data_IF_641392833487
#
_entry.id   IF_641392833487
#
_cell.length_a   1.000
_cell.length_b   1.000
_cell.length_c   1.000
_cell.angle_alpha   90.00
_cell.angle_beta   90.00
_cell.angle_gamma   90.00
#
_symmetry.space_group_name_H-M   'P 1'
#
loop_
_entity.id
_entity.type
_entity.pdbx_description
1 polymer ?
#
# COMPACT_ATOMS: atom_id res chain seq x y z
N UNK A 1 -5.15 21.38 -0.03
CA UNK A 1 -5.32 19.65 -0.13
C UNK A 1 -4.25 18.77 0.33
N UNK A 2 -4.92 17.08 0.16
CA UNK A 2 -3.91 16.54 0.40
C UNK A 2 -4.75 15.47 -0.69
N UNK A 3 -4.29 14.27 -1.16
CA UNK A 3 -5.67 13.11 -1.97
C UNK A 3 -4.07 12.02 -1.37
N UNK A 4 -4.72 11.36 -0.66
CA UNK A 4 -4.11 9.86 -0.29
C UNK A 4 -4.88 9.04 -1.19
N UNK A 5 -4.07 7.89 -2.14
CA UNK A 5 -4.42 7.11 -2.76
C UNK A 5 -3.84 5.69 -1.99
N UNK A 6 -4.89 4.58 -2.23
CA UNK A 6 -4.37 3.98 -1.50
C UNK A 6 -4.49 2.72 -2.62
N UNK A 7 -2.72 2.11 -2.44
CA UNK A 7 -2.55 0.88 -3.73
C UNK A 7 -2.48 0.01 -2.94
N UNK A 8 -0.78 -0.89 -3.10
CA UNK A 8 -1.26 -1.96 -2.88
C UNK A 8 0.82 -2.75 -2.80
N UNK A 9 1.19 -3.41 -1.72
CA UNK A 9 2.32 -3.75 -2.03
C UNK A 9 2.68 -4.97 -3.76
N UNK A 10 1.74 -5.30 -4.07
CA UNK A 10 1.14 -6.17 -4.99
C UNK A 10 2.22 -5.11 -6.41
N UNK A 11 1.98 -3.86 -6.23
CA UNK A 11 2.34 -3.23 -7.46
C UNK A 11 3.95 -2.95 -7.28
N UNK A 12 4.66 -3.17 -6.27
CA UNK A 12 5.94 -3.87 -6.13
C UNK A 12 6.77 -4.84 -5.72
N UNK A 13 5.54 -5.99 -5.91
CA UNK A 13 5.91 -7.35 -5.32
C UNK A 13 4.92 -8.30 -5.80
N UNK A 14 4.73 -8.90 -6.72
CA UNK A 14 3.47 -9.31 -7.86
C UNK A 14 2.79 -10.81 -7.06
N UNK A 15 2.09 -10.97 -6.93
CA UNK A 15 1.29 -11.80 -6.85
C UNK A 15 1.21 -12.78 -8.00
N UNK A 16 1.62 -14.43 -7.90
CA UNK A 16 1.16 -15.45 -8.68
C UNK A 16 -0.35 -15.23 -9.13
N UNK A 17 -0.67 -15.43 -10.28
CA UNK A 17 -2.25 -15.21 -10.80
C UNK A 17 -2.70 -13.75 -10.42
N UNK A 18 -2.23 -13.01 -9.94
CA UNK A 18 -2.17 -11.21 -10.10
C UNK A 18 -1.69 -10.45 -10.78
N UNK A 19 -1.50 -10.39 -12.07
CA UNK A 19 -0.37 -10.22 -13.27
C UNK A 19 -2.15 -8.06 -13.57
N UNK A 20 -2.97 -8.70 -13.77
CA UNK A 20 -3.86 -7.39 -14.05
C UNK A 20 -4.40 -6.60 -12.45
N UNK A 21 -4.14 -7.24 -11.55
CA UNK A 21 -4.42 -6.36 -10.41
C UNK A 21 -3.11 -5.45 -9.98
N UNK A 22 -2.46 -6.50 -10.37
CA UNK A 22 -0.91 -5.49 -9.66
C UNK A 22 -0.67 -4.98 -10.82
N UNK A 23 -1.27 -5.22 -12.40
CA UNK A 23 -0.51 -4.11 -13.07
C UNK A 23 -1.30 -2.70 -12.85
N UNK A 24 -2.82 -2.46 -12.30
CA UNK A 24 -3.47 -1.61 -11.79
C UNK A 24 -3.26 -0.69 -10.67
N UNK A 25 -2.36 -1.83 -9.71
CA UNK A 25 -1.82 -1.13 -8.53
C UNK A 25 -0.66 -0.14 -9.00
N UNK A 26 0.23 -0.55 -9.98
CA UNK A 26 1.38 -0.06 -9.91
C UNK A 26 0.85 1.03 -10.97
N UNK A 27 0.47 1.11 -11.97
CA UNK A 27 -0.76 2.46 -12.48
C UNK A 27 -0.82 3.50 -11.61
N UNK A 28 -1.79 3.03 -10.42
CA UNK A 28 -1.73 4.23 -9.80
C UNK A 28 -0.71 4.66 -8.68
N UNK A 29 0.08 3.39 -8.01
CA UNK A 29 1.53 4.27 -7.79
C UNK A 29 2.26 5.28 -8.86
N UNK A 30 2.60 4.81 -9.94
CA UNK A 30 2.75 6.16 -10.72
C UNK A 30 2.10 7.13 -10.91
N UNK A 31 0.76 7.06 -11.16
CA UNK A 31 0.11 8.68 -10.93
C UNK A 31 -0.10 9.50 -9.56
N UNK A 32 0.16 8.37 -8.49
CA UNK A 32 0.42 8.93 -7.16
C UNK A 32 1.63 10.11 -7.22
N UNK A 33 2.43 9.29 -7.99
CA UNK A 33 3.54 10.20 -7.96
C UNK A 33 3.82 11.41 -8.94
N UNK A 34 3.04 11.44 -10.14
CA UNK A 34 2.82 12.26 -10.94
C UNK A 34 2.01 13.35 -10.98
N UNK A 35 1.56 12.89 -10.02
CA UNK A 35 0.38 14.06 -9.40
C UNK A 35 0.62 14.81 -8.33
N UNK A 36 1.74 14.19 -7.59
CA UNK A 36 2.75 15.02 -6.71
C UNK A 36 3.14 16.31 -7.06
N UNK A 37 3.89 15.74 -8.28
CA UNK A 37 4.73 16.93 -9.08
C UNK A 37 3.71 17.47 -9.72
N UNK A 38 2.87 17.28 -10.46
CA UNK A 38 2.20 18.50 -11.13
C UNK A 38 0.96 19.27 -10.14
N UNK A 39 0.42 18.82 -9.06
CA UNK A 39 -0.22 19.65 -8.40
C UNK A 39 0.66 20.40 -7.09
N UNK A 40 2.07 20.31 -6.78
CA UNK A 40 2.28 21.01 -6.18
C UNK A 40 2.42 22.39 -6.99
N UNK A 41 2.70 23.72 -5.61
CA UNK A 41 2.49 23.24 -4.29
C UNK A 41 1.05 23.14 -3.57
N UNK A 42 0.18 23.15 -4.17
CA UNK A 42 -1.14 23.55 -3.67
C UNK A 42 -2.14 22.31 -3.39
N UNK A 43 -1.49 21.19 -3.60
CA UNK A 43 -1.86 19.76 -3.28
C UNK A 43 -0.85 18.80 -2.79
N UNK A 44 -0.94 18.36 -2.27
CA UNK A 44 -0.29 17.32 -1.74
C UNK A 44 -0.13 15.53 -1.95
N UNK A 45 0.13 14.96 -2.95
CA UNK A 45 -0.41 13.70 -3.33
C UNK A 45 0.77 12.45 -2.68
N UNK A 46 -0.04 11.71 -2.15
CA UNK A 46 0.71 10.07 -1.44
C UNK A 46 -0.41 9.38 -1.59
N UNK A 47 0.85 7.72 -0.86
CA UNK A 47 -0.10 6.98 -1.18
C UNK A 47 0.18 5.89 -0.29
N UNK A 48 -0.85 4.87 0.40
CA UNK A 48 -0.59 4.24 1.34
C UNK A 48 -0.18 3.04 1.02
N UNK A 49 0.74 2.02 0.94
CA UNK A 49 0.50 0.41 0.06
C UNK A 49 0.50 -0.90 1.22
N UNK A 50 -1.12 -1.39 1.66
CA UNK A 50 -1.26 -1.62 2.60
C UNK A 50 -0.40 -3.53 1.95
N UNK A 51 -0.10 -4.09 3.11
CA UNK A 51 -0.42 -5.56 2.74
C UNK A 51 -1.66 -6.02 3.00
N UNK A 52 -1.39 -7.52 4.10
CA UNK A 52 -2.60 -8.26 4.53
C UNK A 52 -3.06 -7.69 5.48
N UNK A 53 -4.06 -7.20 4.94
CA UNK A 53 -5.17 -6.47 6.07
C UNK A 53 -6.71 -6.80 6.27
N UNK A 54 -7.48 -7.60 5.17
CA UNK A 54 -8.37 -7.76 4.80
C UNK A 54 -8.51 -8.42 4.01
N UNK A 55 -8.81 -10.53 3.92
CA UNK A 55 -8.54 -11.55 3.56
C UNK A 55 -9.93 -11.10 2.98
N UNK A 56 -9.58 -11.34 1.20
CA UNK A 56 -10.71 -12.02 0.33
C UNK A 56 -11.67 -13.30 0.60
N UNK A 57 -12.86 -13.44 0.57
CA UNK A 57 -13.60 -14.44 1.27
C UNK A 57 -13.06 -15.97 0.10
N UNK A 58 -12.46 -16.15 -1.00
CA UNK A 58 -11.83 -16.43 -1.63
C UNK A 58 -10.75 -17.36 -1.40
N UNK A 59 -9.53 -16.47 -0.69
CA UNK A 59 -8.32 -16.65 -0.01
C UNK A 59 -8.79 -18.02 1.32
N UNK A 60 -8.24 -18.79 0.68
CA UNK A 60 -8.10 -20.38 1.60
C UNK A 60 -6.84 -20.28 2.91
N UNK A 61 -6.89 -21.22 4.32
CA UNK A 61 -6.62 -21.19 4.97
C UNK A 61 -4.59 -21.11 4.63
N UNK A 62 -4.08 -21.73 4.08
CA UNK A 62 -3.06 -22.41 3.60
C UNK A 62 -2.54 -20.78 2.51
N UNK A 63 -3.22 -20.03 1.85
CA UNK A 63 -2.62 -19.23 1.47
C UNK A 63 -2.36 -18.19 2.50
N UNK A 64 -3.50 -17.95 3.01
CA UNK A 64 -3.45 -16.78 4.52
C UNK A 64 -2.25 -17.29 5.24
N UNK A 65 -1.87 -18.45 5.57
CA UNK A 65 -1.10 -19.25 6.36
C UNK A 65 0.33 -18.84 5.88
N UNK A 66 0.64 -19.23 4.62
CA UNK A 66 1.80 -18.50 3.41
C UNK A 66 2.07 -17.25 3.57
N UNK A 67 1.09 -16.27 3.40
CA UNK A 67 0.98 -14.98 3.64
C UNK A 67 1.92 -14.44 4.69
N UNK A 68 1.33 -14.97 5.72
CA UNK A 68 1.71 -14.30 7.34
C UNK A 68 3.23 -14.94 7.42
N UNK A 69 3.28 -16.30 6.96
CA UNK A 69 4.66 -16.38 7.14
C UNK A 69 5.54 -16.19 6.44
N UNK A 70 5.37 -15.66 5.85
CA UNK A 70 6.38 -14.72 5.06
C UNK A 70 6.28 -13.16 4.73
N UNK A 71 5.22 -13.00 6.28
CA UNK A 71 5.46 -11.48 6.70
C UNK A 71 6.82 -11.56 7.62
N UNK A 72 7.54 -10.12 7.63
CA UNK A 72 8.75 -10.44 8.82
C UNK A 72 7.59 -10.32 10.24
N UNK A 73 6.81 -9.30 10.24
CA UNK A 73 5.54 -9.09 11.66
C UNK A 73 5.35 -10.31 12.38
N UNK A 74 5.09 -11.04 11.26
CA UNK A 74 4.43 -12.25 11.72
C UNK A 74 2.89 -12.49 12.28
N UNK A 75 2.30 -11.24 11.27
CA UNK A 75 0.89 -11.33 11.13
C UNK A 75 0.32 -10.16 10.95
N UNK A 76 -1.01 -10.35 10.36
CA UNK A 76 -1.97 -9.33 9.52
C UNK A 76 -1.93 -8.30 10.26
N UNK A 77 -1.60 -7.15 9.70
CA UNK A 77 -1.88 -5.35 10.26
C UNK A 77 -3.62 -5.59 10.36
N UNK A 78 -3.75 -4.61 11.04
CA UNK A 78 -5.41 -4.33 11.31
C UNK A 78 -5.45 -2.75 10.84
N UNK A 79 -6.93 -2.54 10.25
CA UNK A 79 -7.75 -1.58 9.90
C UNK A 79 -7.31 -0.31 10.29
N UNK A 80 -6.92 -0.06 11.81
CA UNK A 80 -6.22 1.02 12.40
C UNK A 80 -4.79 1.18 12.06
N UNK A 81 -3.92 0.31 11.17
CA UNK A 81 -2.80 0.16 11.00
C UNK A 81 -3.10 1.28 9.51
N UNK A 82 -4.04 1.50 8.68
CA UNK A 82 -4.31 1.85 7.76
C UNK A 82 -4.33 3.18 7.83
N UNK A 83 -5.62 3.00 8.77
CA UNK A 83 -6.02 4.32 9.12
C UNK A 83 -4.80 5.48 9.80
N UNK A 84 -3.82 4.95 10.59
CA UNK A 84 -2.89 5.69 11.37
C UNK A 84 -1.96 6.45 10.14
N UNK A 85 -1.83 5.80 9.01
CA UNK A 85 -0.84 5.82 8.45
C UNK A 85 -1.28 6.94 7.10
N UNK A 86 -2.98 7.03 7.13
CA UNK A 86 -3.89 7.77 6.28
C UNK A 86 -3.73 9.26 6.93
N UNK A 87 -3.59 8.88 7.94
CA UNK A 87 -3.58 10.32 8.96
C UNK A 87 -2.46 10.89 9.28
N UNK A 88 -1.51 10.07 9.17
CA UNK A 88 -0.26 10.90 8.96
C UNK A 88 0.05 11.75 7.82
N UNK A 89 -0.11 11.25 6.49
CA UNK A 89 -0.01 11.38 5.64
C UNK A 89 -1.34 13.02 5.04
N UNK A 90 -2.15 12.85 5.67
CA UNK A 90 -3.09 14.02 5.79
C UNK A 90 -2.24 14.99 7.07
N UNK A 91 -1.82 14.96 7.51
CA UNK A 91 -1.20 16.11 8.55
C UNK A 91 0.10 16.23 8.05
N UNK A 92 0.88 15.75 7.35
CA UNK A 92 2.58 15.73 6.67
C UNK A 92 2.78 16.72 6.05
N UNK A 93 3.01 18.54 5.89
CA UNK A 93 2.66 19.94 5.40
C UNK A 93 3.94 19.31 4.36
N UNK A 94 5.14 18.84 4.51
CA UNK A 94 6.27 18.57 4.01
C UNK A 94 6.25 17.43 3.03
N UNK A 95 5.51 16.73 3.15
CA UNK A 95 5.21 15.20 2.26
C UNK A 95 4.72 15.18 0.92
N UNK A 96 4.93 14.94 0.01
CA UNK A 96 4.24 14.44 -1.27
C UNK A 96 5.20 13.65 -1.62
N UNK A 97 4.76 12.86 -2.71
CA UNK A 97 4.90 11.80 -3.57
C UNK A 97 5.60 10.66 -3.26
N UNK A 98 5.09 10.68 -2.08
CA UNK A 98 5.75 9.87 -0.99
C UNK A 98 4.29 8.37 -0.92
N UNK A 99 4.91 7.37 -1.05
CA UNK A 99 4.20 5.96 -0.86
C UNK A 99 4.71 5.04 0.75
N UNK A 100 4.10 4.79 1.56
CA UNK A 100 4.22 4.60 2.48
C UNK A 100 4.05 3.19 2.82
N UNK A 101 4.97 2.45 3.01
CA UNK A 101 4.04 0.69 3.38
C UNK A 101 3.61 0.33 4.74
N UNK A 102 2.54 0.03 4.39
CA UNK A 102 2.11 -0.70 6.17
C UNK A 102 1.65 -2.11 5.46
N UNK A 103 2.80 -2.90 5.63
CA UNK A 103 2.96 -4.13 5.37
C UNK A 103 3.44 -5.33 6.60
N UNK A 104 3.67 -4.95 7.52
CA UNK A 104 4.49 -5.85 8.15
C UNK A 104 6.13 -6.06 8.11
N UNK A 105 6.87 -5.64 6.80
CA UNK A 105 8.04 -5.68 6.42
C UNK A 105 7.39 -6.90 4.86
N UNK A 106 6.59 -7.29 4.43
CA UNK A 106 6.56 -8.39 3.42
C UNK A 106 7.26 -7.48 2.09
N UNK A 107 7.35 -6.63 1.93
CA UNK A 107 7.44 -6.31 0.93
C UNK A 107 9.28 -6.08 0.39
N UNK A 108 9.74 -6.16 1.49
CA UNK A 108 11.36 -6.52 1.61
C UNK A 108 11.93 -8.01 2.43
N UNK A 109 10.61 -8.43 2.48
CA UNK A 109 10.89 -10.14 2.72
C UNK A 109 11.61 -11.08 1.27
N UNK A 110 12.55 -11.62 1.37
CA UNK A 110 12.89 -12.42 0.17
C UNK A 110 12.46 -13.48 0.21
#
# INVERSE_FOLDING_TARGET
GAIINITDISALRPQLGYAIYSASKAALLGLTKALARDLAPLVRVNGVSPGAIIWAEADDADHRENFIRNTPMGRPGEIGDIAQAVCYLVNAPYVTGHILNVDGGRSVQL
#
